data_IF_081455572078
#
_entry.id   IF_081455572078
#
_cell.length_a   1.000
_cell.length_b   1.000
_cell.length_c   1.000
_cell.angle_alpha   90.00
_cell.angle_beta   90.00
_cell.angle_gamma   90.00
#
_symmetry.space_group_name_H-M   'P 1'
#
loop_
_entity.id
_entity.type
_entity.pdbx_description
1 polymer ?
#
# COMPACT_ATOMS: atom_id res chain seq x y z
N UNK A 1 26.86 14.88 -6.43
CA UNK A 1 26.03 14.14 -7.64
C UNK A 1 26.44 12.97 -6.82
N UNK A 2 24.77 12.42 -7.87
CA UNK A 2 24.87 11.14 -7.74
C UNK A 2 25.30 10.63 -9.02
N UNK A 3 26.05 9.27 -8.93
CA UNK A 3 26.12 8.53 -10.33
C UNK A 3 25.03 7.80 -10.48
N UNK A 4 24.46 8.17 -11.85
CA UNK A 4 23.29 7.02 -11.94
C UNK A 4 24.10 6.10 -13.38
N UNK A 5 23.93 4.50 -13.09
CA UNK A 5 24.24 3.64 -13.90
C UNK A 5 22.98 3.40 -14.84
N UNK A 6 23.34 3.05 -16.23
CA UNK A 6 21.75 2.20 -16.81
C UNK A 6 21.58 0.72 -15.94
N UNK A 7 20.12 0.78 -16.23
CA UNK A 7 20.27 -0.31 -15.22
C UNK A 7 19.40 -1.46 -16.49
N UNK A 8 19.76 -2.82 -16.09
CA UNK A 8 19.91 -3.89 -17.25
C UNK A 8 18.14 -4.94 -16.95
N UNK A 9 17.46 -3.82 -16.37
CA UNK A 9 16.60 -5.16 -16.02
C UNK A 9 15.19 -3.96 -15.50
N UNK A 10 13.66 -4.29 -15.98
CA UNK A 10 12.80 -2.90 -15.43
C UNK A 10 11.88 -3.87 -14.73
N UNK A 11 11.39 -3.73 -13.28
CA UNK A 11 10.56 -4.13 -12.44
C UNK A 11 9.29 -3.25 -12.15
N UNK A 12 8.25 -4.25 -12.42
CA UNK A 12 6.99 -3.62 -12.32
C UNK A 12 5.85 -4.51 -11.14
N UNK A 13 5.71 -3.51 -10.11
CA UNK A 13 4.75 -4.08 -8.97
C UNK A 13 3.14 -3.56 -9.09
N UNK A 14 2.22 -4.46 -8.93
CA UNK A 14 0.84 -4.20 -8.69
C UNK A 14 0.10 -4.89 -7.51
N UNK A 15 -0.74 -3.94 -7.23
CA UNK A 15 -1.44 -4.51 -5.95
C UNK A 15 -2.85 -4.81 -6.78
N UNK A 16 -3.56 -6.05 -6.07
CA UNK A 16 -4.86 -6.39 -6.22
C UNK A 16 -5.82 -6.30 -5.00
N UNK A 17 -7.22 -5.78 -5.03
CA UNK A 17 -7.78 -5.12 -5.72
C UNK A 17 -6.64 -3.32 -6.08
N UNK A 18 -6.99 -2.71 -7.00
CA UNK A 18 -6.16 -1.57 -7.28
C UNK A 18 -6.48 -0.40 -6.52
N UNK A 19 -7.56 -0.94 -5.78
CA UNK A 19 -8.22 0.60 -5.07
C UNK A 19 -6.70 1.11 -4.30
N UNK A 20 -6.47 2.32 -4.22
CA UNK A 20 -5.09 2.71 -3.16
C UNK A 20 -5.86 2.65 -1.87
N UNK A 21 -7.28 2.19 -1.43
CA UNK A 21 -8.05 2.72 -0.40
C UNK A 21 -8.41 0.96 0.37
N UNK A 22 -8.06 0.70 1.20
CA UNK A 22 -9.15 -0.43 1.40
C UNK A 22 -9.36 -0.43 2.88
N UNK A 23 -10.76 -0.87 3.29
CA UNK A 23 -11.70 -0.50 4.23
C UNK A 23 -11.46 -2.32 5.37
N UNK A 24 -10.78 -2.04 5.92
CA UNK A 24 -10.73 -3.81 7.29
C UNK A 24 -11.58 -3.51 8.04
N UNK A 25 -12.92 -3.08 8.30
CA UNK A 25 -13.80 -3.23 9.01
C UNK A 25 -14.56 -4.22 9.31
N UNK A 26 -14.95 -5.54 8.35
CA UNK A 26 -15.72 -6.56 8.71
C UNK A 26 -14.81 -7.59 7.72
N UNK A 27 -14.56 -7.39 7.19
CA UNK A 27 -14.44 -8.38 5.56
C UNK A 27 -13.14 -9.55 5.74
N UNK A 28 -12.81 -10.68 6.04
CA UNK A 28 -12.07 -11.27 5.20
C UNK A 28 -10.98 -11.17 3.76
N UNK A 29 -10.85 -9.82 3.74
CA UNK A 29 -10.32 -9.29 2.21
C UNK A 29 -8.75 -9.17 2.11
N UNK A 30 -8.20 -9.82 1.06
CA UNK A 30 -6.85 -9.87 1.54
C UNK A 30 -6.01 -8.90 -0.10
N UNK A 31 -5.20 -7.80 0.21
CA UNK A 31 -4.34 -7.38 -0.95
C UNK A 31 -3.42 -8.54 -1.37
N UNK A 32 -3.24 -8.56 -2.62
CA UNK A 32 -2.91 -9.49 -3.30
C UNK A 32 -1.31 -8.66 -3.78
N UNK A 33 -0.42 -8.99 -3.53
CA UNK A 33 0.94 -7.69 -4.45
C UNK A 33 1.42 -8.75 -5.17
N UNK A 34 1.44 -8.23 -6.64
CA UNK A 34 2.97 -8.88 -7.63
C UNK A 34 3.66 -7.94 -7.84
N UNK A 35 5.06 -9.02 -8.11
CA UNK A 35 6.26 -8.11 -8.62
C UNK A 35 6.32 -8.85 -9.76
N UNK A 36 6.81 -8.09 -11.06
CA UNK A 36 7.24 -8.77 -12.00
C UNK A 36 8.39 -8.03 -12.67
N UNK A 37 9.79 -9.31 -13.34
CA UNK A 37 11.04 -8.82 -13.31
C UNK A 37 11.21 -8.58 -15.18
N UNK A 38 11.77 -7.72 -15.96
CA UNK A 38 12.13 -8.09 -16.70
C UNK A 38 13.70 -7.64 -17.53
N UNK A 39 14.25 -8.33 -17.97
CA UNK A 39 15.51 -8.15 -18.60
C UNK A 39 15.36 -7.35 -19.88
N UNK A 40 16.12 -5.74 -20.07
CA UNK A 40 16.08 -5.38 -21.07
C UNK A 40 16.73 -6.18 -22.84
N UNK A 41 17.36 -7.45 -22.49
CA UNK A 41 18.24 -7.96 -23.51
C UNK A 41 16.90 -8.79 -23.66
N UNK A 42 15.63 -8.97 -23.32
CA UNK A 42 14.67 -9.72 -23.34
C UNK A 42 14.64 -11.42 -21.98
N UNK A 43 13.43 -11.46 -22.16
CA UNK A 43 13.40 -12.30 -21.18
C UNK A 43 12.90 -12.54 -19.66
N UNK A 44 12.61 -12.89 -18.85
CA UNK A 44 11.72 -12.57 -17.19
C UNK A 44 12.65 -12.93 -16.36
N UNK A 45 12.70 -12.38 -15.30
CA UNK A 45 13.89 -12.43 -14.59
C UNK A 45 13.11 -13.76 -13.64
N UNK A 46 13.61 -14.71 -13.48
CA UNK A 46 12.75 -16.01 -12.97
C UNK A 46 13.90 -16.44 -11.84
N UNK A 47 13.43 -16.29 -10.63
CA UNK A 47 13.92 -17.16 -9.56
C UNK A 47 14.78 -16.07 -8.66
N UNK A 48 14.82 -14.61 -8.94
CA UNK A 48 15.30 -13.27 -8.26
C UNK A 48 14.55 -13.76 -6.88
N UNK A 49 15.30 -13.15 -5.80
CA UNK A 49 14.87 -12.79 -4.29
C UNK A 49 14.35 -11.69 -4.97
N UNK A 50 12.92 -11.78 -3.98
CA UNK A 50 11.97 -10.36 -3.90
C UNK A 50 12.17 -10.15 -2.09
N UNK A 51 12.65 -9.31 -2.19
CA UNK A 51 12.16 -8.32 -0.64
C UNK A 51 11.08 -7.80 -0.66
N UNK A 52 9.91 -8.14 0.05
CA UNK A 52 8.84 -7.28 -0.16
C UNK A 52 8.78 -6.53 1.39
N UNK A 53 8.26 -5.02 0.97
CA UNK A 53 8.23 -4.14 2.58
C UNK A 53 7.00 -3.69 2.19
N UNK A 54 5.91 -3.86 3.25
CA UNK A 54 4.45 -3.26 3.36
C UNK A 54 4.43 -2.47 4.14
N UNK A 55 3.56 -1.17 4.23
CA UNK A 55 3.66 -0.28 4.48
C UNK A 55 1.85 -0.34 5.14
N UNK A 56 1.26 -0.04 5.95
CA UNK A 56 0.00 0.29 6.01
C UNK A 56 -0.32 1.86 6.95
N UNK A 57 -0.39 2.58 6.34
CA UNK A 57 -1.29 3.69 6.67
C UNK A 57 -2.60 4.31 6.91
N UNK A 58 -3.04 4.65 8.15
CA UNK A 58 -4.80 5.32 7.91
C UNK A 58 -4.69 6.31 7.83
N UNK A 59 -5.67 6.61 6.93
CA UNK A 59 -5.57 7.91 5.64
C UNK A 59 -7.50 7.99 5.67
N UNK A 60 -7.93 9.45 5.69
CA UNK A 60 -9.42 9.42 5.47
C UNK A 60 -9.21 10.00 3.64
N UNK A 61 -10.41 9.39 2.98
CA UNK A 61 -10.57 9.45 1.81
C UNK A 61 -12.19 9.51 1.74
N UNK A 62 -11.99 10.95 0.61
CA UNK A 62 -13.13 11.15 -0.10
C UNK A 62 -13.56 11.15 -1.28
N UNK A 63 -14.33 10.79 -1.87
CA UNK A 63 -14.25 10.44 -3.38
C UNK A 63 -14.65 11.93 -4.34
N UNK A 64 -14.11 11.57 -4.98
CA UNK A 64 -13.99 13.08 -6.33
C UNK A 64 -15.27 12.87 -6.61
N UNK A 65 -15.84 14.28 -6.24
CA UNK A 65 -17.30 14.57 -6.75
C UNK A 65 -18.31 14.13 -5.89
N UNK A 66 -17.99 13.29 -4.79
CA UNK A 66 -18.66 13.31 -3.77
C UNK A 66 -18.32 13.48 -2.40
N UNK A 67 -18.70 14.95 -2.16
CA UNK A 67 -17.69 15.82 -0.78
C UNK A 67 -18.95 14.90 0.66
N UNK A 68 -20.15 14.52 0.43
CA UNK A 68 -20.69 13.96 0.68
C UNK A 68 -20.96 12.96 1.87
N UNK A 69 -19.51 11.97 1.65
CA UNK A 69 -19.21 11.17 1.72
C UNK A 69 -17.70 11.02 2.32
N UNK A 70 -16.98 10.41 3.50
CA UNK A 70 -16.17 10.60 3.92
C UNK A 70 -15.53 8.84 4.78
N UNK A 71 -14.87 8.34 3.72
CA UNK A 71 -14.28 7.09 4.12
C UNK A 71 -13.41 7.02 4.87
N UNK A 72 -12.36 6.30 6.37
CA UNK A 72 -11.57 6.76 7.03
C UNK A 72 -12.13 6.99 8.26
N UNK A 73 -11.34 7.49 9.01
CA UNK A 73 -11.27 7.90 10.25
C UNK A 73 -11.91 9.39 10.03
N UNK A 74 -13.12 9.74 10.92
CA UNK A 74 -13.47 10.92 10.82
C UNK A 74 -13.00 11.57 12.21
N UNK A 75 -12.48 12.69 11.77
CA UNK A 75 -11.80 13.99 12.68
C UNK A 75 -12.94 14.98 13.31
N UNK A 76 -14.00 14.61 14.17
CA UNK A 76 -14.30 15.27 14.46
C UNK A 76 -13.78 17.08 14.64
N UNK A 77 -15.11 18.20 14.26
CA UNK A 77 -14.17 19.34 14.13
C UNK A 77 -13.42 20.00 15.79
N UNK A 78 -13.86 19.19 16.86
CA UNK A 78 -13.60 19.35 17.83
C UNK A 78 -11.99 18.85 18.82
N UNK A 79 -11.95 17.86 17.71
CA UNK A 79 -10.55 17.12 18.31
C UNK A 79 -9.22 18.03 17.21
N UNK A 80 -9.42 19.17 16.58
CA UNK A 80 -8.18 20.25 16.60
C UNK A 80 -7.42 20.53 17.59
N UNK A 81 -8.42 20.19 18.93
CA UNK A 81 -7.39 20.79 19.93
C UNK A 81 -6.79 19.22 20.84
N UNK A 82 -7.46 18.61 20.25
CA UNK A 82 -6.80 16.94 20.79
C UNK A 82 -5.49 16.27 20.11
N UNK A 83 -4.56 15.99 21.65
CA UNK A 83 -3.38 14.97 21.17
C UNK A 83 -3.30 14.19 19.86
N UNK A 84 -2.93 14.00 18.89
CA UNK A 84 -2.53 12.87 18.09
C UNK A 84 -2.55 11.90 18.64
N UNK A 85 -1.91 11.33 19.52
CA UNK A 85 -1.68 9.96 19.87
C UNK A 85 -2.48 9.11 20.35
N UNK A 86 -3.77 8.95 20.68
CA UNK A 86 -4.33 8.22 21.19
C UNK A 86 -5.14 7.51 20.26
N UNK A 87 -4.60 7.49 18.72
CA UNK A 87 -5.44 7.08 17.57
C UNK A 87 -4.63 5.66 16.88
N UNK A 88 -3.85 5.48 17.22
CA UNK A 88 -2.69 4.62 16.62
C UNK A 88 -3.78 2.89 16.65
N UNK A 89 -4.63 2.68 15.39
CA UNK A 89 -4.75 1.48 14.93
C UNK A 89 -3.58 0.40 15.53
N UNK A 90 -3.54 -0.30 16.56
CA UNK A 90 -2.07 -1.39 16.09
C UNK A 90 -2.67 -2.15 14.79
N UNK A 91 -1.87 -2.66 14.02
CA UNK A 91 -2.53 -3.67 12.89
C UNK A 91 -1.33 -4.51 13.77
N UNK A 92 -2.01 -6.33 14.05
CA UNK A 92 -1.12 -6.96 14.35
C UNK A 92 -0.24 -7.43 13.21
N UNK A 93 0.95 -7.90 13.95
CA UNK A 93 1.55 -8.01 12.76
C UNK A 93 2.02 -9.32 12.30
N UNK A 94 0.48 -9.48 11.35
CA UNK A 94 0.17 -10.72 10.66
C UNK A 94 1.27 -11.27 9.49
N UNK A 95 1.30 -12.34 9.55
CA UNK A 95 2.59 -13.11 8.75
C UNK A 95 2.24 -13.18 7.70
N UNK A 96 2.98 -12.64 6.51
CA UNK A 96 2.75 -12.94 4.97
C UNK A 96 3.21 -14.23 4.58
N UNK A 97 1.95 -14.75 4.06
CA UNK A 97 2.40 -16.00 3.58
C UNK A 97 2.48 -15.79 2.45
N UNK A 98 3.66 -16.65 1.51
CA UNK A 98 3.81 -16.80 0.19
C UNK A 98 2.80 -17.74 -0.15
N UNK A 99 1.86 -17.48 -0.58
CA UNK A 99 1.37 -18.36 -1.90
C UNK A 99 1.93 -19.06 -2.98
#
# INVERSE_FOLDING_TARGET
VQEFRRPEYEVSSMTRPSAAHYCHSTNDEYVIATCQGKLFAGGYLNDANVQWIVQAETTTFTPPKRFDYTFGRARPFFCWFGNDNDNKIIYPKERFQVI
#
